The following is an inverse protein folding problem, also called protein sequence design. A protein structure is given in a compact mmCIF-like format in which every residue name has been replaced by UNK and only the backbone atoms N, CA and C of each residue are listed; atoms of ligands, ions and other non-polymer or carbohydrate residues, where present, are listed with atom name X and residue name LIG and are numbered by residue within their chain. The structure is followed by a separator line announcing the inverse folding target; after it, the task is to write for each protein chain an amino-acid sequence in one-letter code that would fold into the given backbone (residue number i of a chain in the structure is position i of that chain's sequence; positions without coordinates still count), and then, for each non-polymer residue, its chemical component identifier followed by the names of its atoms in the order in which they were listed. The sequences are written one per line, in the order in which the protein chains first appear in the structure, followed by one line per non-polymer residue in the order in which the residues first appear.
data_IF_290049706854
#
_entry.id   IF_290049706854
#
_cell.length_a   1.000
_cell.length_b   1.000
_cell.length_c   1.000
_cell.angle_alpha   90.00
_cell.angle_beta   90.00
_cell.angle_gamma   90.00
#
_symmetry.space_group_name_H-M   'P 1'
#
loop_
_entity.id
_entity.type
_entity.pdbx_description
1 polymer ?
#
# COMPACT_ATOMS: atom_id res chain seq x y z
N UNK A 1 10.17 12.50 0.40
CA UNK A 1 10.98 13.90 1.03
C UNK A 1 11.03 14.40 2.56
N UNK A 2 10.22 13.41 3.31
CA UNK A 2 11.20 13.35 4.84
C UNK A 2 12.23 12.80 5.09
N UNK A 3 12.15 11.54 4.14
CA UNK A 3 13.04 10.55 4.29
C UNK A 3 14.97 11.02 4.76
N UNK A 4 15.02 11.50 3.67
CA UNK A 4 16.40 12.19 3.46
C UNK A 4 17.17 12.68 5.50
N UNK A 5 16.20 13.72 6.01
CA UNK A 5 16.70 14.20 6.76
C UNK A 5 16.40 13.41 8.10
N UNK A 6 15.51 12.03 8.47
CA UNK A 6 15.40 11.62 9.24
C UNK A 6 16.34 10.35 8.98
N UNK A 7 16.97 10.51 7.41
CA UNK A 7 17.87 9.27 7.48
C UNK A 7 19.45 9.90 8.36
N UNK A 8 19.47 10.72 7.88
CA UNK A 8 20.67 12.08 8.37
C UNK A 8 20.76 12.08 10.42
N UNK A 9 19.74 11.87 10.52
CA UNK A 9 19.32 12.15 12.01
C UNK A 9 19.46 11.09 12.86
N UNK A 10 19.26 9.83 12.01
CA UNK A 10 19.65 8.61 12.52
C UNK A 10 21.39 7.82 12.22
N UNK A 11 21.57 8.34 11.25
CA UNK A 11 22.83 8.30 10.92
C UNK A 11 23.80 7.96 11.50
N UNK A 12 24.22 8.86 12.67
CA UNK A 12 25.15 8.56 13.67
C UNK A 12 25.07 7.54 14.80
N UNK A 13 23.78 6.82 15.27
CA UNK A 13 23.24 6.51 15.83
C UNK A 13 23.90 4.67 15.93
N UNK A 14 23.77 3.76 16.76
CA UNK A 14 24.35 2.22 16.67
C UNK A 14 22.90 1.57 16.16
N UNK A 15 23.46 0.33 15.22
CA UNK A 15 22.28 0.10 14.02
C UNK A 15 21.21 -0.77 15.19
N UNK A 16 21.60 -0.87 16.39
CA UNK A 16 20.39 -1.89 16.80
C UNK A 16 19.40 -0.43 16.75
N UNK A 17 19.24 1.12 17.39
CA UNK A 17 18.42 2.25 17.65
C UNK A 17 18.30 2.50 16.02
N UNK A 18 18.88 2.81 14.80
CA UNK A 18 18.42 2.35 13.49
C UNK A 18 17.48 1.85 13.19
N UNK A 19 17.53 0.31 13.37
CA UNK A 19 16.63 -1.18 13.60
C UNK A 19 15.21 -0.40 14.17
N UNK A 20 15.63 -0.01 15.28
CA UNK A 20 13.89 -0.04 16.25
C UNK A 20 13.46 1.60 15.48
N UNK A 21 14.20 2.30 15.25
CA UNK A 21 13.41 3.27 14.56
C UNK A 21 12.51 3.24 12.68
N UNK A 22 13.65 2.59 12.28
CA UNK A 22 13.38 1.98 10.95
C UNK A 22 11.86 1.37 11.36
N UNK A 23 11.78 0.42 12.88
CA UNK A 23 10.47 -0.48 12.43
C UNK A 23 9.58 -0.14 13.21
N UNK A 24 9.56 0.77 13.73
CA UNK A 24 8.90 2.14 14.21
C UNK A 24 7.46 2.50 13.71
N UNK A 25 8.63 2.69 12.87
CA UNK A 25 8.08 4.14 11.46
C UNK A 25 7.41 3.05 10.70
N UNK A 26 7.82 1.80 10.04
CA UNK A 26 6.98 0.84 9.05
C UNK A 26 5.84 0.02 9.69
N UNK A 27 6.17 -0.55 10.83
CA UNK A 27 5.45 -1.20 11.37
C UNK A 27 3.37 -0.87 11.45
N UNK A 28 3.64 0.42 11.85
CA UNK A 28 2.32 0.91 11.65
C UNK A 28 1.85 1.26 10.04
N UNK A 29 2.46 1.88 9.38
CA UNK A 29 2.35 1.71 8.03
C UNK A 29 1.97 0.78 7.46
N UNK A 30 2.88 -0.27 7.22
CA UNK A 30 2.82 -1.62 6.41
C UNK A 30 1.57 -2.55 7.30
N UNK A 31 1.09 -2.28 8.31
CA UNK A 31 0.15 -2.87 9.38
C UNK A 31 -1.19 -2.16 8.27
N UNK A 32 -1.36 -0.72 8.42
CA UNK A 32 -2.25 -0.27 7.71
C UNK A 32 -2.82 -0.63 6.76
N UNK A 33 -1.30 -0.70 5.51
CA UNK A 33 -1.52 -0.90 4.06
C UNK A 33 -1.85 -1.98 4.31
N UNK A 34 -1.26 -3.00 4.69
CA UNK A 34 -1.55 -4.57 4.62
C UNK A 34 -3.09 -5.16 4.38
N UNK A 35 -3.60 -4.02 5.53
CA UNK A 35 -5.41 -4.27 5.55
C UNK A 35 -6.44 -4.52 4.89
N UNK A 36 -5.58 -3.19 4.01
CA UNK A 36 -6.50 -2.69 2.35
C UNK A 36 -7.56 -3.65 1.77
N UNK A 37 -6.10 -5.35 1.52
CA UNK A 37 -6.58 -6.68 0.66
C UNK A 37 -7.82 -7.00 1.53
N UNK A 38 -7.52 -7.36 2.90
CA UNK A 38 -8.28 -8.69 3.76
C UNK A 38 -9.66 -7.47 3.92
N UNK A 39 -9.98 -6.61 4.13
CA UNK A 39 -11.01 -5.81 4.48
C UNK A 39 -11.70 -5.44 2.87
N UNK A 40 -11.36 -5.46 1.92
CA UNK A 40 -12.14 -5.58 0.47
C UNK A 40 -12.57 -6.88 0.41
N UNK A 41 -11.64 -8.06 0.69
CA UNK A 41 -12.11 -9.50 0.16
C UNK A 41 -13.13 -9.97 1.23
N UNK A 42 -13.06 -9.54 2.74
CA UNK A 42 -14.29 -9.57 3.63
C UNK A 42 -15.56 -8.89 3.05
N UNK A 43 -15.82 -7.83 2.12
CA UNK A 43 -16.65 -7.15 1.96
C UNK A 43 -17.28 -7.52 0.68
N UNK A 44 -16.49 -7.61 0.14
CA UNK A 44 -16.50 -8.78 -1.83
C UNK A 44 -17.26 -10.13 -1.10
N UNK A 45 -17.27 -10.77 -0.11
CA UNK A 45 -17.66 -12.17 -0.08
C UNK A 45 -18.84 -11.86 0.67
N UNK A 46 -19.16 -10.52 1.04
CA UNK A 46 -20.94 -10.50 1.69
C UNK A 46 -21.33 -9.82 0.88
N UNK A 47 -21.02 -9.76 -0.18
CA UNK A 47 -22.03 -9.39 -1.56
C UNK A 47 -22.00 -10.87 -2.58
N UNK A 48 -21.31 -11.75 -2.86
CA UNK A 48 -20.92 -12.74 -3.78
C UNK A 48 -19.53 -13.39 -3.37
N UNK A 49 -19.51 -14.50 -2.88
CA UNK A 49 -18.29 -15.40 -2.44
C UNK A 49 -17.72 -15.93 -3.60
N UNK A 50 -19.10 -16.27 -4.97
CA UNK A 50 -18.14 -16.22 -6.45
C UNK A 50 -17.40 -15.55 -7.33
N UNK A 51 -16.90 -14.41 -6.88
CA UNK A 51 -16.32 -13.33 -6.99
C UNK A 51 -15.03 -13.58 -5.97
N UNK A 52 -14.75 -13.86 -5.42
CA UNK A 52 -13.65 -14.11 -4.36
C UNK A 52 -12.69 -14.26 -5.08
N UNK A 53 -12.65 -15.57 -6.09
CA UNK A 53 -11.35 -16.36 -6.60
C UNK A 53 -11.13 -15.54 -7.68
N UNK A 54 -11.56 -14.49 -8.03
CA UNK A 54 -11.37 -13.27 -9.28
C UNK A 54 -10.48 -12.58 -8.84
N UNK A 55 -10.97 -11.63 -8.06
CA UNK A 55 -10.17 -10.67 -7.03
C UNK A 55 -9.11 -10.96 -6.90
N UNK A 56 -9.19 -12.64 -6.67
CA UNK A 56 -7.42 -12.59 -6.13
C UNK A 56 -6.81 -13.05 -7.63
N UNK A 57 -7.07 -13.55 -8.08
CA UNK A 57 -6.53 -13.36 -9.63
C UNK A 57 -6.11 -12.06 -10.57
N UNK A 58 -6.77 -10.84 -10.32
CA UNK A 58 -6.82 -9.45 -10.32
C UNK A 58 -5.74 -8.94 -9.57
N UNK A 59 -5.97 -9.26 -8.29
CA UNK A 59 -4.54 -8.73 -7.14
C UNK A 59 -3.32 -9.25 -8.05
N UNK A 60 -3.41 -10.47 -8.06
CA UNK A 60 -1.62 -11.45 -9.06
C UNK A 60 -1.93 -10.66 -9.88
N UNK A 61 -2.33 -9.97 -11.25
CA UNK A 61 -2.31 -9.46 -12.12
C UNK A 61 -1.69 -8.08 -12.25
N UNK A 62 -2.73 -7.39 -11.27
CA UNK A 62 -2.27 -6.04 -10.81
C UNK A 62 -0.68 -6.46 -9.53
N UNK A 63 -0.50 -7.20 -9.29
CA UNK A 63 1.04 -6.79 -8.17
C UNK A 63 2.06 -7.29 -9.38
N UNK A 64 1.74 -8.28 -10.54
CA UNK A 64 2.68 -7.82 -11.68
C UNK A 64 3.32 -6.83 -12.15
N UNK A 65 2.25 -5.84 -12.70
CA UNK A 65 2.02 -4.94 -13.16
C UNK A 65 2.50 -3.93 -12.36
N UNK A 66 1.92 -3.39 -11.06
CA UNK A 66 2.58 -2.94 -10.56
C UNK A 66 4.15 -2.79 -10.16
N UNK A 67 4.51 -3.77 -10.04
CA UNK A 67 6.07 -4.17 -10.18
C UNK A 67 6.93 -3.11 -11.65
N UNK A 68 6.17 -3.72 -12.55
CA UNK A 68 7.39 -3.30 -13.43
C UNK A 68 6.56 -1.86 -13.66
N UNK A 69 5.78 -1.26 -14.33
CA UNK A 69 5.35 0.28 -13.72
C UNK A 69 6.10 0.87 -12.66
N UNK A 70 6.04 0.58 -11.25
CA UNK A 70 6.77 1.19 -10.12
C UNK A 70 8.62 1.25 -10.29
N UNK A 71 9.09 0.68 -11.09
CA UNK A 71 10.36 0.69 -11.78
C UNK A 71 10.67 1.28 -13.08
N UNK A 72 9.59 1.28 -13.69
CA UNK A 72 9.93 2.62 -14.74
C UNK A 72 9.82 3.58 -14.26
N UNK A 73 8.49 4.02 -13.62
CA UNK A 73 8.08 5.15 -13.03
C UNK A 73 9.25 5.92 -11.92
N UNK A 74 10.29 5.24 -11.48
CA UNK A 74 11.41 5.75 -10.58
C UNK A 74 12.57 5.79 -11.62
N UNK A 75 12.62 4.80 -12.52
CA UNK A 75 13.94 4.94 -13.41
C UNK A 75 13.89 6.14 -14.37
N UNK A 76 12.16 6.36 -15.42
CA UNK A 76 11.65 7.34 -15.83
C UNK A 76 12.23 9.09 -15.53
N UNK A 77 11.14 8.85 -13.78
CA UNK A 77 11.15 10.54 -13.58
C UNK A 77 11.92 10.26 -12.02
N UNK A 78 11.35 9.86 -11.22
CA UNK A 78 11.88 9.16 -9.82
C UNK A 78 11.30 8.67 -8.89
N UNK A 79 12.12 7.73 -8.11
CA UNK A 79 11.42 7.39 -6.93
C UNK A 79 10.37 8.06 -6.26
N UNK A 80 10.55 9.48 -5.97
CA UNK A 80 9.01 10.07 -5.32
C UNK A 80 8.10 10.00 -6.55
N UNK A 81 7.93 10.12 -7.65
CA UNK A 81 7.10 9.63 -8.41
C UNK A 81 6.46 8.68 -8.32
N UNK A 82 7.07 7.44 -8.35
CA UNK A 82 6.54 6.09 -8.02
C UNK A 82 6.06 6.01 -6.40
N UNK A 83 6.62 6.61 -5.74
CA UNK A 83 5.65 6.58 -4.22
C UNK A 83 4.61 7.39 -4.56
N UNK A 84 4.32 8.37 -5.19
CA UNK A 84 3.17 9.27 -5.03
C UNK A 84 2.07 8.73 -5.77
N UNK A 85 2.36 7.88 -6.85
CA UNK A 85 1.46 7.23 -7.88
C UNK A 85 1.03 5.88 -6.87
N UNK A 86 2.12 5.44 -6.32
CA UNK A 86 0.96 4.45 -5.16
C UNK A 86 0.43 5.08 -4.25
N UNK A 87 0.88 6.22 -3.39
CA UNK A 87 -0.45 6.83 -2.77
C UNK A 87 -1.78 7.22 -3.39
N UNK A 88 -1.43 7.68 -4.96
CA UNK A 88 -2.83 8.42 -5.09
C UNK A 88 -3.92 6.79 -5.48
N UNK A 89 -2.71 5.68 -5.34
CA UNK A 89 -3.59 4.34 -6.03
C UNK A 89 -3.98 3.90 -4.56
N UNK A 90 -3.78 3.87 -3.65
CA UNK A 90 -4.15 3.94 -2.62
C UNK A 90 -5.19 4.92 -2.14
N UNK A 91 -5.58 6.28 -2.34
CA UNK A 91 -6.58 6.98 -2.49
C UNK A 91 -7.61 6.25 -2.84
N UNK A 92 -7.76 6.06 -4.32
CA UNK A 92 -8.87 5.16 -5.20
C UNK A 92 -9.28 4.11 -4.27
N UNK A 93 -8.09 3.22 -3.84
CA UNK A 93 -8.78 1.80 -3.22
C UNK A 93 -9.67 2.35 -1.79
N UNK A 94 -9.31 3.33 -0.99
CA UNK A 94 -10.16 3.76 0.10
C UNK A 94 -11.34 4.24 -0.35
N UNK A 95 -11.59 5.36 -1.61
CA UNK A 95 -12.76 5.94 -2.29
C UNK A 95 -13.49 4.78 -2.63
N UNK A 96 -12.85 3.98 -3.25
CA UNK A 96 -14.06 2.28 -4.08
C UNK A 96 -14.48 1.79 -2.56
N UNK A 97 -13.86 1.67 -1.72
CA UNK A 97 -13.96 0.98 -0.29
C UNK A 97 -15.02 1.41 0.46
N UNK A 98 -14.77 2.43 0.33
CA UNK A 98 -15.80 3.84 1.61
C UNK A 98 -17.35 3.80 0.45
N UNK A 99 -17.01 3.90 -0.74
CA UNK A 99 -18.81 3.84 -1.58
C UNK A 99 -19.19 1.98 -1.80
N UNK A 100 -18.73 1.46 -1.84
CA UNK A 100 -19.04 -0.27 -1.92
C UNK A 100 -19.26 -0.44 -0.44
N UNK A 101 -18.93 0.01 0.80
CA UNK A 101 -19.20 -0.30 2.17
C UNK A 101 -20.49 0.30 2.85
N UNK A 102 -20.88 1.51 2.05
CA UNK A 102 -22.03 2.18 2.35
C UNK A 102 -23.06 1.71 1.35
N UNK A 103 -23.18 1.26 0.31
CA UNK A 103 -24.42 0.19 -0.46
C UNK A 103 -24.45 -1.06 0.56
N UNK A 104 -23.51 -1.73 1.07
CA UNK A 104 -23.65 -2.70 1.54
C UNK A 104 -24.61 -2.40 3.06
N UNK A 105 -24.83 -1.09 3.48
CA UNK A 105 -25.31 -0.95 4.61
C UNK A 105 -26.86 -0.05 4.34
N UNK A 106 -27.33 0.06 3.26
CA UNK A 106 -28.41 0.62 2.86
C UNK A 106 -28.99 -0.96 2.06
#
# INVERSE_FOLDING_TARGET
LATPAIAHAIEPLATAWRIVASVGVLVPIGFMMGMAFPLGMKLAASHSEALTPWFWGLNGAASVLASVLSVCIALTWSISTAFWCGFACYLVALTAFTRAARRATI
#
